data_IF_086446506822
#
_entry.id   IF_086446506822
#
_cell.length_a   1.000
_cell.length_b   1.000
_cell.length_c   1.000
_cell.angle_alpha   90.00
_cell.angle_beta   90.00
_cell.angle_gamma   90.00
#
_symmetry.space_group_name_H-M   'P 1'
#
loop_
_entity.id
_entity.type
_entity.pdbx_description
1 polymer ?
#
# COMPACT_ATOMS: atom_id res chain seq x y z
N UNK A 1 9.39 -2.08 31.44
CA UNK A 1 9.38 -1.16 30.38
C UNK A 1 8.00 -0.92 30.02
N UNK A 2 7.93 0.18 30.03
CA UNK A 2 6.65 1.04 29.11
C UNK A 2 7.34 1.23 28.04
N UNK A 3 6.41 0.81 27.21
CA UNK A 3 6.38 1.08 25.33
C UNK A 3 6.37 2.47 25.10
N UNK A 4 6.79 3.29 24.30
CA UNK A 4 6.62 4.40 24.01
C UNK A 4 5.09 4.49 23.45
N UNK A 5 4.74 6.14 23.10
CA UNK A 5 3.33 5.78 23.29
C UNK A 5 2.99 5.89 21.75
N UNK A 6 4.26 6.03 20.64
CA UNK A 6 4.07 5.90 19.01
C UNK A 6 4.86 4.81 19.05
N UNK A 7 4.67 4.24 17.77
CA UNK A 7 5.57 2.99 17.30
C UNK A 7 5.86 2.97 16.04
N UNK A 8 6.92 2.20 15.58
CA UNK A 8 7.11 2.13 14.05
C UNK A 8 7.27 1.00 13.38
N UNK A 9 6.98 0.09 13.91
CA UNK A 9 6.56 -0.90 13.42
C UNK A 9 6.28 -1.46 12.10
N UNK A 10 4.76 -0.76 12.47
CA UNK A 10 3.47 -0.85 10.99
C UNK A 10 3.27 0.41 11.17
N UNK A 11 2.71 1.04 10.02
CA UNK A 11 1.61 1.87 9.39
C UNK A 11 0.28 1.43 10.16
N UNK A 12 0.04 -0.31 10.27
CA UNK A 12 -1.30 -0.79 10.77
C UNK A 12 -1.13 -0.47 12.61
N UNK A 13 -0.27 0.01 12.70
CA UNK A 13 -0.49 0.21 14.60
C UNK A 13 -1.27 1.80 14.71
N UNK A 14 -1.44 2.56 13.85
CA UNK A 14 -2.27 3.80 13.95
C UNK A 14 -3.67 3.50 14.32
N UNK A 15 -4.37 4.29 14.40
CA UNK A 15 -6.45 3.91 14.68
C UNK A 15 -7.00 4.69 13.15
N UNK A 16 -7.87 5.30 13.16
CA UNK A 16 -8.60 5.99 12.14
C UNK A 16 -8.52 6.91 12.34
N UNK A 17 -8.54 7.42 11.12
CA UNK A 17 -8.34 9.05 11.07
C UNK A 17 -9.77 9.83 10.92
N UNK A 18 -9.45 11.20 11.63
CA UNK A 18 -10.67 11.68 12.32
C UNK A 18 -11.93 11.94 10.89
N UNK A 19 -11.07 12.17 9.57
CA UNK A 19 -12.35 12.30 8.61
C UNK A 19 -13.08 11.23 8.32
N UNK A 20 -12.60 9.74 8.52
CA UNK A 20 -12.96 8.50 8.56
C UNK A 20 -14.61 8.19 9.64
N UNK A 21 -13.86 8.89 10.63
CA UNK A 21 -14.35 8.33 12.19
C UNK A 21 -15.44 9.13 11.42
N UNK A 22 -15.61 10.86 11.73
CA UNK A 22 -16.45 11.44 11.37
C UNK A 22 -17.87 10.65 10.04
N UNK A 23 -17.21 10.06 9.47
CA UNK A 23 -17.54 9.74 7.55
C UNK A 23 -18.79 8.39 8.53
N UNK A 24 -18.18 7.29 8.99
CA UNK A 24 -18.84 6.53 9.90
C UNK A 24 -19.70 6.85 10.41
N UNK A 25 -19.76 7.58 11.67
CA UNK A 25 -20.72 8.54 12.67
C UNK A 25 -22.34 8.74 12.06
N UNK A 26 -21.87 9.71 10.70
CA UNK A 26 -22.71 9.95 9.93
C UNK A 26 -23.51 8.82 9.41
N UNK A 27 -22.85 7.73 8.38
CA UNK A 27 -23.69 6.50 8.38
C UNK A 27 -24.12 5.47 9.22
N UNK A 28 -23.92 5.83 10.78
CA UNK A 28 -24.62 5.34 11.56
C UNK A 28 -25.92 5.92 11.97
N UNK A 29 -26.44 7.20 11.38
CA UNK A 29 -27.73 8.02 11.50
C UNK A 29 -28.64 6.83 10.27
N UNK A 30 -30.33 6.60 10.79
CA UNK A 30 -31.31 6.39 10.45
C UNK A 30 -31.49 5.19 9.40
N UNK A 31 -32.05 4.38 8.60
CA UNK A 31 -32.13 3.49 8.17
C UNK A 31 -31.79 3.53 6.51
N UNK A 32 -30.73 2.64 6.55
CA UNK A 32 -30.33 2.23 4.81
C UNK A 32 -30.55 0.68 4.07
N UNK A 33 -30.58 1.33 2.76
CA UNK A 33 -30.78 -0.30 2.36
C UNK A 33 -29.28 -1.10 2.27
N UNK A 34 -30.06 -2.03 2.24
CA UNK A 34 -28.71 -3.43 2.14
C UNK A 34 -28.29 -3.53 0.99
N UNK A 35 -27.10 -4.12 1.22
CA UNK A 35 -26.39 -5.23 0.11
C UNK A 35 -25.57 -3.76 -0.89
N UNK A 36 -24.98 -2.83 -0.31
CA UNK A 36 -24.55 -1.85 -1.18
C UNK A 36 -25.87 -0.99 -2.18
N UNK A 37 -27.08 -1.10 -1.89
CA UNK A 37 -28.07 -0.01 -2.58
C UNK A 37 -27.73 0.94 -1.44
N UNK A 38 -27.26 1.33 -0.87
CA UNK A 38 -27.20 2.84 -0.11
C UNK A 38 -26.28 3.54 -0.52
N UNK A 39 -26.44 4.92 0.19
CA UNK A 39 -26.30 6.16 -0.25
C UNK A 39 -24.62 6.34 -0.43
N UNK A 40 -23.72 5.50 0.85
CA UNK A 40 -22.46 5.92 1.32
C UNK A 40 -21.88 5.22 -0.17
N UNK A 41 -22.31 3.74 -0.44
CA UNK A 41 -21.84 3.08 -1.39
C UNK A 41 -22.00 3.31 -2.61
N UNK A 42 -22.86 4.20 -3.08
CA UNK A 42 -22.74 4.66 -4.00
C UNK A 42 -21.97 6.06 -3.99
N UNK A 43 -21.80 6.58 -3.17
CA UNK A 43 -21.14 7.88 -3.01
C UNK A 43 -19.69 7.86 -3.10
N UNK A 44 -19.20 6.87 -2.43
CA UNK A 44 -17.67 5.84 -2.76
C UNK A 44 -17.39 5.46 -4.02
N UNK A 45 -18.37 4.70 -4.49
CA UNK A 45 -18.55 4.37 -6.14
C UNK A 45 -17.83 6.02 -6.95
N UNK A 46 -18.93 6.93 -6.39
CA UNK A 46 -18.41 8.05 -7.49
C UNK A 46 -16.88 8.95 -7.10
N UNK A 47 -17.10 8.78 -6.04
CA UNK A 47 -15.64 8.98 -5.42
C UNK A 47 -14.67 8.73 -6.21
N UNK A 48 -14.39 7.06 -6.10
CA UNK A 48 -13.48 6.89 -7.16
C UNK A 48 -13.55 6.72 -8.64
N UNK A 49 -15.41 7.24 -9.22
CA UNK A 49 -14.75 7.37 -10.60
C UNK A 49 -14.06 8.52 -10.52
N UNK A 50 -14.86 9.74 -10.18
CA UNK A 50 -13.88 11.23 -9.79
C UNK A 50 -12.10 11.18 -10.06
N UNK A 51 -11.81 9.97 -9.05
CA UNK A 51 -10.19 10.28 -8.52
C UNK A 51 -9.52 9.85 -9.71
N UNK A 52 -9.99 8.70 -9.80
CA UNK A 52 -9.52 7.78 -11.20
C UNK A 52 -9.23 8.19 -12.38
N UNK A 53 -10.51 9.17 -12.87
CA UNK A 53 -10.96 9.62 -14.23
C UNK A 53 -11.60 8.50 -14.73
N UNK A 54 -12.39 7.56 -14.39
CA UNK A 54 -12.93 6.00 -14.65
C UNK A 54 -14.65 5.87 -14.76
N UNK A 55 -15.29 5.17 -15.11
CA UNK A 55 -16.61 4.46 -14.96
C UNK A 55 -16.43 3.29 -14.22
N UNK A 56 -15.05 2.42 -14.13
CA UNK A 56 -14.91 1.32 -13.50
C UNK A 56 -14.95 1.15 -12.33
N UNK A 57 -15.87 0.75 -11.50
CA UNK A 57 -15.13 0.49 -10.25
C UNK A 57 -16.46 -0.62 -9.48
N UNK A 58 -15.46 -1.72 -9.03
CA UNK A 58 -15.91 -2.73 -8.67
C UNK A 58 -15.03 -3.01 -6.90
N UNK A 59 -16.31 -3.59 -6.03
CA UNK A 59 -15.81 -3.68 -4.53
C UNK A 59 -15.55 -5.34 -4.49
N UNK A 60 -14.46 -5.61 -3.18
CA UNK A 60 -13.37 -6.16 -2.99
C UNK A 60 -13.22 -7.76 -2.63
N UNK A 61 -11.93 -7.86 -2.77
CA UNK A 61 -11.75 -9.04 -2.59
C UNK A 61 -11.79 -10.86 -3.05
N UNK A 62 -10.92 -11.66 -2.82
CA UNK A 62 -10.21 -12.92 -3.72
C UNK A 62 -9.77 -13.76 -2.85
N UNK A 63 -10.34 -14.98 -3.39
CA UNK A 63 -9.67 -16.37 -2.87
C UNK A 63 -9.04 -16.63 -4.13
N UNK A 64 -7.63 -17.64 -4.44
CA UNK A 64 -7.03 -17.59 -5.41
C UNK A 64 -7.59 -19.46 -5.54
N UNK A 65 -7.71 -19.97 -6.19
CA UNK A 65 -8.35 -21.34 -6.23
C UNK A 65 -7.20 -22.08 -7.17
N UNK A 66 -5.86 -22.27 -6.24
CA UNK A 66 -4.65 -22.88 -6.65
C UNK A 66 -4.19 -22.51 -7.80
N UNK A 67 -4.01 -20.62 -7.83
CA UNK A 67 -2.94 -20.42 -8.31
C UNK A 67 -1.41 -20.43 -7.84
N UNK A 68 -0.74 -20.65 -8.87
CA UNK A 68 1.12 -20.69 -8.48
C UNK A 68 1.92 -19.49 -8.46
N UNK A 69 2.14 -18.34 -7.20
CA UNK A 69 3.55 -17.63 -7.67
C UNK A 69 4.58 -17.87 -8.13
N UNK A 70 5.48 -17.13 -9.24
CA UNK A 70 6.77 -17.18 -9.85
C UNK A 70 7.50 -15.84 -9.45
N UNK A 71 8.24 -16.17 -8.49
CA UNK A 71 9.15 -15.75 -7.89
C UNK A 71 10.08 -14.25 -9.35
N UNK A 72 9.96 -13.32 -9.79
CA UNK A 72 10.89 -12.73 -10.58
C UNK A 72 11.99 -12.32 -9.86
N UNK A 73 13.21 -11.83 -10.19
CA UNK A 73 14.42 -10.66 -9.80
C UNK A 73 13.71 -9.41 -9.79
N UNK A 74 14.42 -9.20 -8.86
CA UNK A 74 14.27 -7.65 -8.54
C UNK A 74 14.69 -6.82 -8.20
N UNK A 75 15.21 -5.39 -8.46
CA UNK A 75 16.25 -4.49 -7.51
C UNK A 75 15.38 -3.59 -6.77
N UNK A 76 16.07 -3.09 -5.62
CA UNK A 76 15.26 -1.92 -4.90
C UNK A 76 13.30 -2.54 -5.23
N UNK A 77 12.97 -3.91 -5.09
CA UNK A 77 12.18 -4.54 -4.56
C UNK A 77 11.11 -4.43 -6.11
N UNK A 78 11.35 -4.03 -6.99
CA UNK A 78 10.83 -3.60 -8.58
C UNK A 78 11.13 -4.58 -9.87
N UNK A 79 10.44 -5.29 -10.10
CA UNK A 79 10.84 -6.03 -11.31
C UNK A 79 11.02 -5.23 -12.60
N UNK A 80 11.43 -5.81 -13.60
CA UNK A 80 11.90 -5.53 -15.13
C UNK A 80 10.95 -6.12 -16.39
N UNK A 81 10.57 -5.39 -17.28
CA UNK A 81 10.40 -6.05 -18.21
C UNK A 81 11.47 -7.28 -18.52
N UNK A 82 12.20 -7.23 -19.08
CA UNK A 82 13.48 -8.31 -18.44
C UNK A 82 13.16 -9.53 -17.72
N UNK A 83 13.56 -9.56 -16.63
CA UNK A 83 12.59 -10.41 -15.34
C UNK A 83 11.42 -10.83 -15.59
N UNK A 84 10.19 -10.44 -16.45
CA UNK A 84 9.28 -10.68 -17.02
C UNK A 84 9.23 -11.70 -17.67
N UNK A 85 10.04 -11.79 -18.88
CA UNK A 85 10.10 -12.16 -19.87
C UNK A 85 10.52 -13.36 -19.19
N UNK A 86 11.88 -13.32 -18.63
CA UNK A 86 12.57 -14.95 -18.13
C UNK A 86 11.67 -15.85 -17.73
N UNK A 87 11.03 -15.14 -16.66
CA UNK A 87 9.47 -16.11 -15.86
C UNK A 87 8.79 -16.94 -17.10
N UNK A 88 8.37 -15.68 -17.86
CA UNK A 88 6.87 -16.33 -18.78
C UNK A 88 7.30 -17.37 -20.04
N UNK A 89 8.58 -16.51 -20.90
CA UNK A 89 9.26 -17.76 -21.83
C UNK A 89 10.30 -18.96 -21.05
N UNK A 90 10.26 -19.01 -19.72
CA UNK A 90 11.39 -20.14 -18.96
C UNK A 90 10.93 -21.66 -19.69
N UNK A 91 9.90 -21.71 -19.78
CA UNK A 91 8.88 -23.30 -19.95
C UNK A 91 7.74 -22.89 -20.91
N UNK A 92 7.46 -23.79 -21.67
CA UNK A 92 6.10 -23.68 -22.64
C UNK A 92 5.31 -24.81 -22.44
N UNK A 93 6.13 -26.35 -21.86
CA UNK A 93 5.75 -27.84 -21.55
C UNK A 93 4.40 -27.07 -20.56
N UNK A 94 3.77 -28.61 -20.83
CA UNK A 94 2.23 -28.64 -20.04
C UNK A 94 3.02 -29.38 -18.35
N UNK A 95 3.94 -29.06 -18.43
CA UNK A 95 4.29 -29.54 -16.62
C UNK A 95 4.81 -28.25 -16.35
N UNK A 96 4.96 -27.13 -16.88
CA UNK A 96 4.95 -25.96 -16.37
C UNK A 96 3.87 -24.78 -15.95
N UNK A 97 3.62 -24.07 -14.75
CA UNK A 97 2.83 -23.29 -14.91
C UNK A 97 2.85 -21.66 -16.03
N UNK A 98 1.47 -22.10 -16.67
CA UNK A 98 1.41 -20.83 -17.36
C UNK A 98 1.01 -19.57 -17.00
N UNK A 99 1.87 -18.45 -16.75
CA UNK A 99 1.88 -17.32 -16.20
C UNK A 99 0.65 -16.42 -17.33
N UNK A 100 -0.28 -15.74 -16.09
CA UNK A 100 -1.60 -15.36 -16.97
C UNK A 100 -1.82 -13.85 -16.30
N UNK A 101 -0.69 -13.46 -14.90
CA UNK A 101 -0.69 -12.04 -14.26
C UNK A 101 0.36 -11.96 -13.80
N UNK A 102 1.15 -10.58 -13.90
CA UNK A 102 1.85 -10.10 -13.99
C UNK A 102 1.60 -9.17 -12.40
N UNK A 103 1.88 -9.44 -11.39
CA UNK A 103 1.51 -8.25 -10.30
C UNK A 103 2.80 -7.42 -9.54
N UNK A 104 2.58 -6.54 -9.68
CA UNK A 104 3.59 -5.25 -9.02
C UNK A 104 2.97 -4.62 -7.38
N UNK A 105 3.58 -4.17 -6.50
CA UNK A 105 3.23 -3.76 -5.53
C UNK A 105 3.70 -2.05 -5.33
N UNK A 106 3.08 -1.05 -5.29
CA UNK A 106 2.69 0.08 -5.15
C UNK A 106 2.30 0.70 -4.09
N UNK A 107 3.14 1.33 -2.86
CA UNK A 107 4.97 1.28 -2.92
C UNK A 107 5.45 0.06 -2.72
N UNK A 108 6.64 -0.63 -3.48
CA UNK A 108 7.26 -1.93 -2.96
C UNK A 108 7.13 -2.03 -1.66
N UNK A 109 7.66 -3.44 -0.95
CA UNK A 109 7.59 -3.48 0.06
C UNK A 109 9.11 -2.98 0.88
N UNK A 110 10.49 -2.66 0.13
CA UNK A 110 10.88 -1.95 0.50
C UNK A 110 11.08 -0.55 0.19
N UNK A 111 9.62 -0.32 -0.15
CA UNK A 111 9.65 1.73 0.06
C UNK A 111 9.69 2.37 -1.27
N UNK A 112 10.69 1.83 -2.19
CA UNK A 112 10.78 2.31 -3.30
C UNK A 112 8.97 2.47 -4.06
N UNK A 113 9.17 3.68 -5.50
CA UNK A 113 8.33 3.88 -5.62
C UNK A 113 8.12 3.78 -7.69
N UNK A 114 7.43 2.41 -8.40
CA UNK A 114 7.40 2.26 -9.95
C UNK A 114 7.16 3.78 -10.25
N UNK A 115 7.44 4.53 -10.86
CA UNK A 115 7.57 5.58 -12.01
C UNK A 115 6.15 5.54 -13.00
N UNK A 116 4.86 6.04 -13.65
CA UNK A 116 4.40 6.08 -14.52
C UNK A 116 5.11 5.13 -16.03
N UNK A 117 6.57 5.71 -16.44
CA UNK A 117 6.99 5.06 -16.91
C UNK A 117 7.89 3.51 -17.24
N UNK A 118 7.87 3.29 -15.79
CA UNK A 118 8.08 2.50 -15.47
C UNK A 118 6.92 1.00 -15.68
N UNK A 119 5.87 1.65 -14.87
CA UNK A 119 4.75 1.03 -14.90
C UNK A 119 4.18 0.11 -16.59
N UNK A 120 4.56 1.70 -17.54
CA UNK A 120 3.59 1.64 -18.59
C UNK A 120 5.10 0.57 -19.60
N UNK A 121 6.51 0.39 -19.24
CA UNK A 121 7.16 -0.58 -19.63
C UNK A 121 6.90 -1.72 -19.18
N UNK A 122 6.28 -2.29 -18.59
CA UNK A 122 5.58 -3.35 -17.67
C UNK A 122 4.93 -4.21 -18.47
N UNK A 123 3.42 -2.51 -18.53
CA UNK A 123 2.32 -3.12 -18.81
C UNK A 123 2.43 -3.50 -20.89
N UNK A 124 3.50 -2.74 -21.26
CA UNK A 124 3.76 -3.08 -22.59
C UNK A 124 4.18 -4.56 -22.73
N UNK A 125 4.97 -4.62 -22.29
CA UNK A 125 5.56 -6.72 -21.66
C UNK A 125 4.79 -7.56 -21.64
N UNK A 126 3.65 -7.00 -20.67
CA UNK A 126 2.63 -8.18 -20.58
C UNK A 126 1.64 -8.25 -21.47
N UNK A 127 1.47 -6.99 -22.40
CA UNK A 127 0.31 -7.20 -23.77
C UNK A 127 1.24 -7.92 -24.61
N UNK A 128 2.43 -8.01 -24.78
CA UNK A 128 3.53 -8.96 -25.91
C UNK A 128 3.17 -10.12 -25.58
N UNK A 129 3.31 -10.46 -24.31
CA UNK A 129 2.81 -11.91 -23.66
C UNK A 129 2.02 -12.29 -23.67
N UNK A 130 0.53 -11.59 -23.62
CA UNK A 130 -0.61 -12.06 -23.01
C UNK A 130 -0.68 -12.18 -22.37
N UNK A 131 -0.55 -11.49 -21.35
CA UNK A 131 -0.46 -11.46 -19.43
C UNK A 131 -1.47 -9.89 -19.12
N UNK A 132 -1.95 -10.27 -18.01
CA UNK A 132 -2.25 -8.91 -17.39
C UNK A 132 -1.62 -8.77 -16.28
N UNK A 133 -1.92 -7.18 -15.83
CA UNK A 133 -1.23 -6.38 -15.03
C UNK A 133 -2.05 -5.70 -13.80
N UNK A 134 -1.66 -6.80 -12.42
CA UNK A 134 -1.77 -6.80 -11.67
C UNK A 134 -1.40 -5.69 -10.28
N UNK A 135 -1.90 -4.63 -10.04
CA UNK A 135 -0.97 -3.42 -8.93
C UNK A 135 -1.74 -3.93 -7.31
N UNK A 136 -0.75 -4.22 -6.70
CA UNK A 136 -1.36 -4.35 -4.80
C UNK A 136 -0.70 -2.53 -4.61
N UNK A 137 -2.21 -1.82 -4.48
CA UNK A 137 -1.68 -0.50 -3.51
C UNK A 137 -1.70 -0.32 -2.42
N UNK A 138 -1.42 -1.62 -1.59
CA UNK A 138 -1.79 -1.20 -0.22
C UNK A 138 -1.06 0.01 0.52
N UNK A 139 -0.04 1.16 -0.21
CA UNK A 139 0.60 2.10 -0.12
C UNK A 139 0.46 2.91 -1.28
N UNK A 140 -0.69 2.82 -2.26
CA UNK A 140 -0.33 3.33 -3.16
C UNK A 140 -0.87 4.85 -3.46
N UNK A 141 -1.20 5.59 -2.07
CA UNK A 141 -1.76 6.59 -1.78
C UNK A 141 -0.11 7.62 -1.51
N UNK A 142 1.02 6.37 -1.02
CA UNK A 142 2.11 7.05 -0.40
C UNK A 142 3.05 7.46 -1.86
N UNK A 143 2.71 6.58 -2.74
CA UNK A 143 3.66 6.42 -4.06
C UNK A 143 2.69 7.03 -4.54
N UNK A 144 1.37 8.19 -4.74
CA UNK A 144 0.70 9.14 -5.63
C UNK A 144 1.21 10.29 -5.04
N UNK A 145 1.64 10.31 -3.35
CA UNK A 145 2.04 11.77 -2.91
C UNK A 145 3.59 12.05 -2.99
N UNK A 146 4.43 10.45 -2.90
CA UNK A 146 5.44 11.37 -3.59
C UNK A 146 6.15 11.47 -4.87
N UNK A 147 5.29 10.83 -5.82
CA UNK A 147 4.95 11.47 -7.44
C UNK A 147 4.85 12.81 -7.74
N UNK A 148 3.50 13.25 -6.81
CA UNK A 148 2.57 14.39 -6.95
C UNK A 148 1.76 14.11 -8.66
N UNK A 149 1.54 12.99 -8.91
CA UNK A 149 0.98 12.14 -10.17
C UNK A 149 -0.40 12.24 -9.67
N UNK A 150 -1.51 12.23 -10.67
CA UNK A 150 -2.75 11.77 -10.17
C UNK A 150 -3.15 10.11 -10.00
N UNK A 151 -3.98 9.57 -9.46
CA UNK A 151 -4.21 8.16 -9.60
C UNK A 151 -4.54 7.67 -11.17
N UNK A 152 -5.24 7.99 -11.76
CA UNK A 152 -5.44 7.83 -13.01
C UNK A 152 -4.00 7.87 -13.75
N UNK A 153 -3.04 8.78 -13.20
CA UNK A 153 -1.40 8.47 -14.00
C UNK A 153 -1.00 7.14 -13.28
N UNK A 154 -0.97 7.21 -12.39
CA UNK A 154 -0.68 6.19 -11.68
C UNK A 154 -0.95 4.40 -11.93
N UNK A 155 -1.88 4.59 -12.53
CA UNK A 155 -2.52 3.34 -12.13
C UNK A 155 -3.22 3.15 -14.04
N UNK A 156 -4.30 3.06 -14.57
CA UNK A 156 -4.68 2.59 -15.96
C UNK A 156 -3.89 3.34 -17.32
N UNK A 157 -3.70 4.46 -16.70
CA UNK A 157 -3.18 5.58 -17.89
C UNK A 157 -1.95 5.19 -17.90
N UNK A 158 -0.72 4.49 -16.91
CA UNK A 158 0.06 3.49 -17.09
C UNK A 158 -0.19 2.01 -17.75
N UNK A 159 -1.39 1.45 -17.81
CA UNK A 159 -1.39 0.30 -18.65
C UNK A 159 -1.63 -0.60 -17.75
N UNK A 160 -1.97 -0.39 -15.79
CA UNK A 160 -2.58 -1.45 -15.20
C UNK A 160 -4.03 -2.06 -15.16
N UNK A 161 -4.19 -3.10 -15.65
CA UNK A 161 -5.29 -3.47 -15.42
C UNK A 161 -6.20 -3.70 -14.26
N UNK A 162 -6.02 -4.26 -12.94
CA UNK A 162 -6.39 -4.19 -11.54
C UNK A 162 -5.70 -3.67 -10.72
N UNK A 163 -6.48 -2.55 -9.42
CA UNK A 163 -5.47 -2.14 -9.15
C UNK A 163 -6.39 -2.41 -7.61
N UNK A 164 -5.89 -3.04 -6.56
CA UNK A 164 -5.99 -3.35 -5.11
C UNK A 164 -5.69 -1.65 -4.79
N UNK A 165 -7.06 -0.78 -3.91
CA UNK A 165 -6.17 0.52 -3.72
C UNK A 165 -6.70 0.43 -1.92
N UNK A 166 -5.65 0.77 -1.10
CA UNK A 166 -5.44 -0.13 0.41
C UNK A 166 -6.11 1.45 0.89
N UNK A 167 -7.02 1.07 1.81
CA UNK A 167 -7.59 2.56 3.16
C UNK A 167 -6.76 1.84 4.29
N UNK A 168 -6.78 0.78 4.48
CA UNK A 168 -6.48 0.40 5.86
C UNK A 168 -5.07 0.73 6.49
N UNK A 169 -3.99 1.72 5.94
CA UNK A 169 -2.33 1.36 6.24
C UNK A 169 -2.64 3.02 6.15
N UNK A 170 -3.61 4.05 5.19
CA UNK A 170 -3.58 5.43 5.13
C UNK A 170 -5.36 6.03 6.38
N UNK A 171 -5.47 5.47 7.35
CA UNK A 171 -6.33 6.19 8.55
C UNK A 171 -8.02 4.94 8.23
N UNK A 172 -8.09 4.10 7.35
CA UNK A 172 -9.25 3.37 7.93
C UNK A 172 -8.68 2.12 8.56
N UNK A 173 -10.24 1.89 9.33
CA UNK A 173 -9.75 0.74 10.34
C UNK A 173 -9.95 -0.78 8.79
N UNK A 174 -10.69 -0.66 8.12
CA UNK A 174 -10.91 -1.78 7.70
C UNK A 174 -11.58 -1.50 5.76
N UNK A 175 -11.14 -2.12 4.86
CA UNK A 175 -11.50 -1.47 3.69
C UNK A 175 -10.28 -1.12 2.73
N UNK A 176 -10.27 -2.29 1.59
CA UNK A 176 -9.61 -2.46 0.63
C UNK A 176 -10.58 -2.05 -1.23
N UNK A 177 -10.23 -1.34 -1.87
CA UNK A 177 -10.89 -1.09 -2.96
C UNK A 177 -10.37 -1.86 -4.23
N UNK A 178 -11.36 -2.89 -4.75
CA UNK A 178 -10.70 -2.88 -5.67
C UNK A 178 -11.09 -2.62 -7.66
N UNK A 179 -10.19 -2.07 -8.07
CA UNK A 179 -10.81 -1.11 -9.10
C UNK A 179 -10.23 -2.24 -10.54
N UNK A 180 -11.76 -2.22 -11.39
CA UNK A 180 -11.28 -3.02 -12.66
C UNK A 180 -11.19 -1.87 -13.40
N UNK A 181 -10.17 -1.28 -14.78
CA UNK A 181 -10.17 -0.98 -15.51
C UNK A 181 -10.60 -1.58 -16.86
N UNK A 182 -10.83 -2.73 -16.76
CA UNK A 182 -11.42 -3.49 -18.12
C UNK A 182 -13.11 -4.01 -17.59
N UNK A 183 -13.57 -3.72 -17.94
CA UNK A 183 -15.07 -4.07 -17.52
C UNK A 183 -15.20 -5.87 -17.76
N UNK A 184 -14.50 -6.49 -18.85
CA UNK A 184 -14.59 -7.63 -19.06
C UNK A 184 -13.45 -8.22 -17.88
N UNK A 185 -13.21 -7.57 -17.19
CA UNK A 185 -12.59 -8.51 -15.69
C UNK A 185 -13.28 -8.74 -14.69
N UNK A 186 -14.41 -7.67 -14.62
CA UNK A 186 -15.22 -7.64 -13.30
C UNK A 186 -16.94 -8.76 -13.54
N UNK A 187 -16.65 -8.92 -14.68
CA UNK A 187 -17.79 -10.30 -14.89
C UNK A 187 -17.68 -11.13 -13.38
N UNK A 188 -18.85 -11.01 -13.56
CA UNK A 188 -19.51 -12.08 -11.90
C UNK A 188 -18.77 -11.61 -10.51
N UNK A 189 -17.95 -11.09 -10.67
CA UNK A 189 -17.69 -10.03 -9.44
C UNK A 189 -18.12 -10.02 -8.27
N UNK A 190 -19.36 -9.68 -8.71
CA UNK A 190 -20.50 -9.37 -7.42
C UNK A 190 -21.07 -11.12 -6.50
N UNK A 191 -20.87 -12.08 -7.27
CA UNK A 191 -20.86 -13.33 -6.78
C UNK A 191 -19.80 -13.96 -6.16
N UNK A 192 -18.68 -13.56 -6.45
CA UNK A 192 -17.81 -13.52 -6.08
C UNK A 192 -17.17 -12.86 -4.43
N UNK A 193 -17.31 -11.53 -4.49
CA UNK A 193 -17.79 -10.98 -2.98
C UNK A 193 -18.93 -11.59 -2.03
N UNK A 194 -20.39 -11.95 -2.99
CA UNK A 194 -21.40 -12.67 -1.85
C UNK A 194 -20.57 -14.01 -1.45
N UNK A 195 -20.00 -15.40 -2.47
CA UNK A 195 -19.67 -16.27 -1.93
C UNK A 195 -18.28 -16.29 -0.74
N UNK A 196 -17.43 -14.86 -1.20
CA UNK A 196 -16.77 -14.38 0.05
C UNK A 196 -16.62 -14.35 1.39
N UNK A 197 -18.12 -13.55 1.46
CA UNK A 197 -18.47 -12.89 2.56
C UNK A 197 -18.32 -11.48 2.20
N UNK A 198 -17.66 -10.92 1.93
CA UNK A 198 -17.40 -9.61 1.58
C UNK A 198 -18.29 -8.62 0.88
N UNK A 199 -19.59 -9.08 0.48
CA UNK A 199 -21.20 -8.55 0.36
C UNK A 199 -21.48 -8.49 1.45
N UNK A 200 -21.28 -7.23 3.08
CA UNK A 200 -21.84 -7.09 3.92
C UNK A 200 -23.33 -6.50 3.95
N UNK A 201 -24.35 -7.38 4.65
CA UNK A 201 -25.56 -6.54 4.86
C UNK A 201 -25.72 -5.19 4.82
N UNK A 202 -24.57 -4.38 5.62
CA UNK A 202 -24.38 -3.35 5.81
C UNK A 202 -23.70 -2.74 5.36
N UNK A 203 -23.71 -2.72 3.76
CA UNK A 203 -21.82 -1.92 3.35
C UNK A 203 -21.94 -0.91 3.62
N UNK A 204 -23.02 0.30 3.79
CA UNK A 204 -22.55 1.71 4.21
C UNK A 204 -21.77 1.93 5.36
N UNK A 205 -21.33 0.48 6.34
CA UNK A 205 -20.10 0.28 6.93
C UNK A 205 -18.52 0.20 6.61
N UNK A 206 -18.63 -0.18 5.69
CA UNK A 206 -17.54 -0.38 4.52
C UNK A 206 -17.47 0.77 3.43
N UNK A 207 -18.62 1.33 3.10
CA UNK A 207 -18.24 2.52 1.76
C UNK A 207 -18.13 3.82 2.69
N UNK A 208 -18.43 4.08 3.87
CA UNK A 208 -18.61 5.52 4.21
C UNK A 208 -17.03 6.09 4.60
N UNK A 209 -16.46 5.16 5.12
CA UNK A 209 -15.16 5.45 5.47
C UNK A 209 -14.16 5.83 4.44
N UNK A 210 -14.25 4.94 2.83
CA UNK A 210 -14.29 5.82 2.05
C UNK A 210 -14.69 7.54 1.21
N UNK A 211 -15.53 7.56 1.73
CA UNK A 211 -16.38 8.89 1.42
C UNK A 211 -15.75 9.98 2.41
N UNK A 212 -15.54 9.27 3.48
CA UNK A 212 -14.50 10.19 4.20
C UNK A 212 -13.12 10.85 3.74
N UNK A 213 -12.44 9.36 3.75
CA UNK A 213 -10.83 9.31 3.47
C UNK A 213 -10.70 9.83 2.28
N UNK A 214 -11.34 9.84 0.68
CA UNK A 214 -11.59 10.63 -0.66
C UNK A 214 -12.16 12.00 -0.28
N UNK A 215 -12.78 12.74 0.66
CA UNK A 215 -13.34 13.96 0.72
C UNK A 215 -12.10 14.61 1.05
N UNK A 216 -12.23 15.53 0.17
CA UNK A 216 -11.36 17.13 0.51
C UNK A 216 -9.94 16.30 0.40
N UNK A 217 -9.46 15.64 -0.26
CA UNK A 217 -7.94 14.63 -0.47
C UNK A 217 -7.32 14.28 0.77
N UNK A 218 -8.05 13.98 1.76
CA UNK A 218 -7.56 13.73 3.17
C UNK A 218 -6.32 12.31 3.10
N UNK A 219 -6.83 11.34 2.14
CA UNK A 219 -6.15 10.54 1.80
C UNK A 219 -5.10 10.56 1.43
N UNK A 220 -4.51 12.10 0.29
CA UNK A 220 -3.05 12.40 -0.31
C UNK A 220 -2.83 13.13 0.85
N UNK A 221 -3.82 13.54 1.78
CA UNK A 221 -2.52 14.56 2.77
C UNK A 221 -2.22 13.50 3.58
N UNK A 222 -2.88 12.81 4.49
CA UNK A 222 -2.41 11.85 5.42
C UNK A 222 -1.15 11.17 5.11
N UNK A 223 -0.86 10.03 3.54
CA UNK A 223 0.14 10.46 2.98
C UNK A 223 1.29 10.84 2.49
N UNK A 224 1.10 11.93 2.67
CA UNK A 224 2.18 13.29 2.29
C UNK A 224 2.55 13.46 3.57
N UNK A 225 1.72 13.66 4.94
CA UNK A 225 2.32 13.43 6.22
C UNK A 225 3.02 12.09 6.50
N UNK A 226 2.73 11.10 6.01
CA UNK A 226 3.74 10.10 6.39
C UNK A 226 4.94 9.72 5.92
N UNK A 227 4.54 10.29 4.42
CA UNK A 227 6.33 10.26 3.83
C UNK A 227 7.45 11.16 4.48
N UNK A 228 6.55 12.69 4.48
CA UNK A 228 7.05 13.48 5.20
C UNK A 228 8.27 13.04 6.39
N UNK A 229 7.31 12.46 7.54
CA UNK A 229 7.75 11.67 8.40
C UNK A 229 9.38 10.74 8.15
N UNK A 230 8.80 9.77 7.13
CA UNK A 230 10.19 9.08 6.63
C UNK A 230 11.35 9.71 6.68
N UNK A 231 11.20 10.84 5.39
CA UNK A 231 12.05 11.61 5.14
C UNK A 231 12.76 12.55 5.99
N UNK A 232 11.72 13.02 7.22
CA UNK A 232 12.56 13.55 7.97
C UNK A 232 13.65 12.36 9.29
N UNK A 233 13.42 11.21 9.26
CA UNK A 233 13.54 9.93 10.23
C UNK A 233 15.17 9.86 9.23
N UNK A 234 15.08 9.81 8.08
CA UNK A 234 16.35 9.43 6.73
C UNK A 234 16.96 10.63 7.04
N UNK A 235 16.71 11.89 7.00
CA UNK A 235 17.54 13.14 7.14
C UNK A 235 18.32 13.16 8.88
N UNK A 236 17.63 12.84 9.92
CA UNK A 236 18.30 13.18 10.94
C UNK A 236 19.19 12.20 11.18
N UNK A 237 19.38 10.48 10.57
CA UNK A 237 20.32 9.68 10.87
C UNK A 237 21.21 9.22 9.87
N UNK A 238 20.82 10.58 8.78
CA UNK A 238 22.09 10.02 7.65
C UNK A 238 23.54 9.62 7.95
N UNK A 239 23.71 10.79 8.87
CA UNK A 239 25.08 11.66 9.30
C UNK A 239 25.90 10.78 10.42
N UNK A 240 24.79 9.60 11.55
CA UNK A 240 24.82 8.69 12.21
C UNK A 240 25.99 7.79 11.50
N UNK A 241 27.54 7.21 12.16
CA UNK A 241 28.18 6.55 12.17
C UNK A 241 27.80 4.92 12.23
N UNK A 242 27.98 4.27 11.31
CA UNK A 242 27.62 2.86 11.32
C UNK A 242 25.62 2.41 10.93
N UNK A 243 25.47 3.46 10.60
CA UNK A 243 23.74 3.51 10.10
C UNK A 243 23.99 3.39 8.84
N UNK A 244 23.45 3.15 8.17
CA UNK A 244 23.35 3.17 6.27
C UNK A 244 22.01 2.63 6.27
N UNK A 245 21.51 3.66 5.12
CA UNK A 245 20.02 3.36 4.05
C UNK A 245 20.14 2.42 3.13
N UNK A 246 19.35 1.23 3.35
CA UNK A 246 19.53 -0.07 2.65
C UNK A 246 18.94 0.46 1.27
N UNK A 247 17.80 1.21 1.41
CA UNK A 247 16.46 1.56 0.10
C UNK A 247 16.58 3.17 0.14
N UNK A 248 16.54 3.72 -1.38
CA UNK A 248 15.54 4.94 -1.22
C UNK A 248 14.50 5.55 -0.15
N UNK A 249 14.40 6.92 0.34
CA UNK A 249 13.35 6.55 0.92
C UNK A 249 12.18 7.54 -0.01
N UNK A 250 10.84 7.06 -0.64
CA UNK A 250 10.19 7.24 -1.60
C UNK A 250 9.12 7.12 -1.02
N UNK A 251 8.66 6.68 -0.18
CA UNK A 251 7.13 6.49 0.72
C UNK A 251 7.13 6.67 2.39
N UNK A 252 6.39 5.86 2.77
CA UNK A 252 6.71 6.13 4.24
C UNK A 252 7.34 5.23 5.17
N UNK A 253 8.20 4.35 4.24
CA UNK A 253 9.17 3.22 5.28
C UNK A 253 10.46 3.26 5.34
N UNK A 254 11.57 3.58 6.18
CA UNK A 254 12.68 3.87 6.26
C UNK A 254 13.59 2.19 6.79
N UNK A 255 14.38 1.87 5.65
CA UNK A 255 15.47 0.87 6.05
C UNK A 255 16.40 0.96 6.31
N UNK A 256 17.06 0.72 7.84
CA UNK A 256 18.28 0.54 8.28
C UNK A 256 18.97 -0.41 8.41
N UNK A 257 20.35 -0.61 8.24
CA UNK A 257 21.38 -1.41 8.77
C UNK A 257 21.80 -1.48 10.19
N UNK A 258 21.54 -1.98 10.73
CA UNK A 258 21.57 -1.60 12.20
C UNK A 258 22.36 -3.12 13.06
N UNK A 259 23.24 -2.87 13.52
CA UNK A 259 24.01 -4.01 14.73
C UNK A 259 22.51 -4.67 15.46
N UNK A 260 23.05 -5.79 15.49
CA UNK A 260 21.92 -7.07 16.26
C UNK A 260 22.11 -5.85 18.36
N UNK A 261 23.55 -5.54 18.55
CA UNK A 261 23.53 -4.68 19.68
C UNK A 261 22.43 -3.71 19.83
N UNK A 262 22.56 -2.48 18.93
CA UNK A 262 21.67 -1.62 18.28
C UNK A 262 20.35 -1.73 18.56
N UNK A 263 19.69 -3.10 17.79
CA UNK A 263 18.42 -3.47 17.75
C UNK A 263 18.05 -3.92 19.28
N UNK A 264 18.99 -4.58 19.81
CA UNK A 264 18.48 -4.82 21.03
C UNK A 264 18.57 -3.55 22.38
N UNK A 265 19.51 -2.62 22.21
CA UNK A 265 19.40 -1.60 22.94
C UNK A 265 17.80 -0.44 22.43
N UNK A 266 17.49 -0.54 20.90
CA UNK A 266 16.65 -0.01 20.80
C UNK A 266 15.00 -0.53 21.50
N UNK A 267 15.01 -2.07 20.88
CA UNK A 267 13.91 -2.48 22.17
C UNK A 267 14.11 -2.40 23.27
N UNK A 268 15.11 -2.48 23.94
CA UNK A 268 15.21 -2.24 25.61
C UNK A 268 14.70 -0.96 26.01
N UNK A 269 14.68 0.48 24.92
CA UNK A 269 13.94 1.59 24.79
C UNK A 269 12.70 1.41 24.81
N UNK A 270 12.24 0.46 24.25
CA UNK A 270 10.70 0.36 24.24
C UNK A 270 10.14 0.50 22.89
N UNK A 271 11.16 0.79 21.93
CA UNK A 271 10.69 0.97 20.42
C UNK A 271 10.36 -0.36 20.11
N UNK A 272 9.31 -0.41 18.67
CA UNK A 272 9.55 -1.64 17.81
C UNK A 272 9.17 -1.44 16.19
N UNK A 273 9.87 -2.36 15.98
CA UNK A 273 10.52 -1.90 14.89
C UNK A 273 10.48 -3.54 13.93
N UNK A 274 10.51 -4.07 12.97
CA UNK A 274 10.44 -5.12 12.20
C UNK A 274 12.45 -5.51 11.86
N UNK A 275 12.46 -6.91 11.72
CA UNK A 275 14.38 -7.00 11.34
C UNK A 275 14.07 -8.17 10.76
N UNK A 276 13.17 -7.97 9.32
CA UNK A 276 13.44 -9.15 8.42
C UNK A 276 13.52 -8.86 7.02
N UNK A 277 14.31 -8.18 6.55
CA UNK A 277 15.12 -7.25 5.70
C UNK A 277 16.84 -7.63 5.85
N UNK A 278 16.95 -8.75 5.07
CA UNK A 278 18.59 -8.90 5.03
C UNK A 278 19.48 -9.63 6.41
N UNK A 279 20.54 -8.98 6.29
CA UNK A 279 20.80 -9.66 7.81
C UNK A 279 20.98 -8.16 8.67
N UNK A 280 20.47 -7.89 9.55
CA UNK A 280 20.38 -6.52 10.60
C UNK A 280 19.86 -5.50 9.63
N UNK A 281 18.79 -5.60 8.99
CA UNK A 281 17.60 -4.90 8.09
C UNK A 281 16.60 -4.65 8.81
N UNK A 282 16.35 -2.95 9.62
CA UNK A 282 15.43 -2.60 10.29
C UNK A 282 14.74 -1.60 9.69
N UNK A 283 13.13 -1.97 9.62
CA UNK A 283 12.18 -1.57 9.18
C UNK A 283 11.54 -0.13 10.19
N UNK A 284 11.54 0.70 9.97
CA UNK A 284 10.71 1.71 10.45
C UNK A 284 9.56 2.24 9.75
N UNK A 285 8.05 2.19 10.12
CA UNK A 285 7.51 2.75 8.90
C UNK A 285 6.46 3.75 9.59
N UNK A 286 6.32 4.86 9.44
CA UNK A 286 5.61 6.15 9.27
C UNK A 286 3.99 6.24 8.96
N UNK A 287 3.23 6.56 9.95
CA UNK A 287 1.96 6.30 9.50
C UNK A 287 0.91 7.28 9.59
N UNK A 288 -0.40 7.94 9.36
CA UNK A 288 -0.97 9.00 9.34
C UNK A 288 -1.11 9.94 10.21
N UNK A 289 -0.73 9.48 11.34
CA UNK A 289 -0.46 10.10 12.84
C UNK A 289 0.71 10.24 13.31
N UNK A 290 1.99 9.76 12.68
CA UNK A 290 2.94 9.73 13.49
C UNK A 290 3.48 11.46 13.85
N UNK A 291 3.60 11.62 14.86
CA UNK A 291 3.95 13.13 15.27
C UNK A 291 5.70 13.52 14.88
N UNK A 292 6.65 14.30 14.29
CA UNK A 292 7.37 14.59 14.26
C UNK A 292 8.44 14.86 15.75
N UNK A 293 7.87 15.03 16.56
CA UNK A 293 8.57 14.96 17.89
C UNK A 293 8.88 13.36 18.52
N UNK A 294 8.21 12.50 18.29
CA UNK A 294 8.26 10.78 17.79
C UNK A 294 9.58 10.26 16.91
N UNK A 295 9.94 10.94 16.11
CA UNK A 295 10.79 10.88 14.69
C UNK A 295 11.89 11.19 15.02
N UNK A 296 12.07 12.77 15.68
CA UNK A 296 13.18 13.40 16.58
C UNK A 296 13.64 12.21 18.11
N UNK A 297 12.63 11.80 18.45
CA UNK A 297 13.18 11.08 19.82
C UNK A 297 13.56 9.86 19.16
N UNK A 298 13.37 8.86 18.33
CA UNK A 298 13.73 8.10 17.54
C UNK A 298 14.89 8.17 16.99
N UNK A 299 15.52 9.23 16.35
CA UNK A 299 16.83 9.45 15.74
C UNK A 299 17.56 9.56 16.85
N UNK A 300 17.07 10.27 17.79
CA UNK A 300 17.95 10.68 18.97
C UNK A 300 18.61 9.31 19.57
N UNK A 301 17.51 8.51 19.97
CA UNK A 301 17.98 7.16 20.22
C UNK A 301 18.58 6.51 19.92
N UNK A 302 18.35 6.12 18.54
CA UNK A 302 19.60 5.57 17.19
C UNK A 302 21.11 5.79 17.16
N UNK A 303 21.09 7.43 17.76
CA UNK A 303 22.84 8.14 17.51
C UNK A 303 22.73 8.11 18.56
N UNK A 304 22.08 7.84 19.99
CA UNK A 304 23.30 7.46 21.34
C UNK A 304 23.16 5.69 21.17
N UNK A 305 22.49 4.79 20.81
CA UNK A 305 22.77 3.90 20.65
C UNK A 305 23.96 3.22 19.74
N UNK A 306 23.90 3.88 18.52
CA UNK A 306 25.51 3.83 17.79
C UNK A 306 26.66 4.25 18.17
N UNK A 307 26.44 5.09 18.91
CA UNK A 307 27.96 6.15 19.41
C UNK A 307 28.58 5.01 21.23
N UNK A 308 27.94 4.06 21.38
CA UNK A 308 27.80 3.06 22.69
C UNK A 308 29.21 2.16 22.67
#
# INVERSE_FOLDING_TARGET
>A
MTDKSQQFASDNYSGICPEVWSAMEKANHGHQRSYGDDEWTLRASNDFRKLFETDECGAPEFFSNGSKLLIARTENGKITPESIREIALKRKDIHYPKPRVVTITQATEVGSVYRPEEIRAISDTCKELGLLLHMDGARFSNACAFLGCTPAELSWKAGVDVLCFGGTKNGMAVGEAILFFDHALSVDFDYRCKQAGQLASKMRFLSAPWVGLLENDAWLKHSRHANHCAQLLSQLVSDIPGVELMFPVEANGVFLQLSEPAVAALTARGWRFYTFIGKGGARFMCSWDTEEARVRELAADIREVMSA
#
